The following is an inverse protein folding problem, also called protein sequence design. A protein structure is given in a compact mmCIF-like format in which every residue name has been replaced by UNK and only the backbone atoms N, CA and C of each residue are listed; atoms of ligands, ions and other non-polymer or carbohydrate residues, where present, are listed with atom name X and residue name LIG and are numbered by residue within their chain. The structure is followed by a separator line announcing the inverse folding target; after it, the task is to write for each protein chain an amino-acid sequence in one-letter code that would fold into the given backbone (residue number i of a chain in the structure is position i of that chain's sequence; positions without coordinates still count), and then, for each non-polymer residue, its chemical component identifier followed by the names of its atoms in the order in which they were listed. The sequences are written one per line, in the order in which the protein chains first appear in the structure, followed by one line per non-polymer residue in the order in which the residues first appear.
data_IF_809910626291
#
_entry.id   IF_809910626291
#
_cell.length_a   1.000
_cell.length_b   1.000
_cell.length_c   1.000
_cell.angle_alpha   90.00
_cell.angle_beta   90.00
_cell.angle_gamma   90.00
#
_symmetry.space_group_name_H-M   'P 1'
#
loop_
_entity.id
_entity.type
_entity.pdbx_description
1 polymer ?
#
# COMPACT_ATOMS: atom_id res chain seq x y z
N UNK A 1 -10.78 22.74 12.02
CA UNK A 1 -10.21 23.12 11.07
C UNK A 1 -10.26 22.05 10.27
N UNK A 2 -10.94 21.68 8.67
CA UNK A 2 -10.88 20.46 7.38
C UNK A 2 -9.84 19.56 7.92
N UNK A 3 -8.45 20.53 7.49
CA UNK A 3 -6.88 19.70 7.71
C UNK A 3 -6.75 19.08 9.08
N UNK A 4 -7.09 19.68 9.93
CA UNK A 4 -7.28 18.63 11.18
C UNK A 4 -8.16 17.66 11.43
N UNK A 5 -9.56 17.62 10.78
CA UNK A 5 -10.20 16.91 10.85
C UNK A 5 -9.48 15.83 9.96
N UNK A 6 -9.09 16.17 8.84
CA UNK A 6 -8.42 14.90 7.81
C UNK A 6 -7.45 14.07 8.45
N UNK A 7 -6.54 14.91 9.05
CA UNK A 7 -5.06 14.46 9.64
C UNK A 7 -5.56 13.71 10.67
N UNK A 8 -6.31 13.86 11.66
CA UNK A 8 -6.77 13.32 12.92
C UNK A 8 -7.87 11.47 12.41
N UNK A 9 -8.36 11.92 11.40
CA UNK A 9 -9.35 10.59 10.90
C UNK A 9 -8.59 9.81 9.75
N UNK A 10 -7.10 10.26 9.09
CA UNK A 10 -6.26 9.28 7.91
C UNK A 10 -7.29 10.04 7.09
N UNK A 11 -7.69 10.69 6.51
CA UNK A 11 -9.51 10.67 5.81
C UNK A 11 -8.75 11.11 4.36
N UNK A 12 -8.46 10.80 3.11
CA UNK A 12 -7.84 11.65 1.67
C UNK A 12 -9.49 13.33 1.76
N UNK A 13 -8.68 13.68 0.91
CA UNK A 13 -9.51 15.56 0.87
C UNK A 13 -9.58 15.58 -0.75
N UNK A 14 -11.53 15.46 -0.53
CA UNK A 14 -11.59 15.73 -2.32
C UNK A 14 -11.86 17.15 -2.11
N UNK A 15 -10.84 17.80 -3.11
CA UNK A 15 -11.11 19.48 -3.05
C UNK A 15 -12.45 19.29 -4.38
N UNK A 16 -13.31 20.42 -4.58
CA UNK A 16 -14.01 20.66 -5.48
C UNK A 16 -13.98 22.07 -5.80
N UNK A 17 -14.20 22.64 -7.18
CA UNK A 17 -14.63 24.15 -7.37
C UNK A 17 -15.69 24.35 -7.99
N UNK A 18 -16.33 25.52 -6.92
CA UNK A 18 -17.68 25.80 -7.39
C UNK A 18 -17.28 27.05 -8.17
N UNK A 19 -18.04 27.40 -9.31
CA UNK A 19 -17.93 28.85 -10.10
C UNK A 19 -19.38 29.13 -9.81
N UNK A 20 -19.81 30.10 -9.22
CA UNK A 20 -20.93 30.77 -9.67
C UNK A 20 -20.82 31.60 -10.67
N UNK A 21 -22.21 31.50 -11.65
CA UNK A 21 -21.96 32.56 -12.58
C UNK A 21 -22.28 33.93 -11.92
N UNK A 22 -21.55 34.93 -11.67
CA UNK A 22 -21.82 35.93 -11.34
C UNK A 22 -21.88 37.32 -12.02
N UNK A 23 -23.05 37.77 -11.71
CA UNK A 23 -23.54 39.16 -12.87
C UNK A 23 -22.34 39.73 -12.91
N UNK A 24 -22.08 40.52 -13.83
CA UNK A 24 -21.47 41.86 -14.09
C UNK A 24 -20.88 42.91 -13.29
N UNK A 25 -22.44 43.11 -12.73
CA UNK A 25 -22.59 44.28 -11.35
C UNK A 25 -22.29 43.57 -10.13
N UNK A 26 -22.19 42.24 -10.15
CA UNK A 26 -21.23 41.99 -8.75
C UNK A 26 -20.00 42.77 -9.11
N UNK A 27 -18.75 42.03 -9.87
CA UNK A 27 -17.49 42.78 -9.91
C UNK A 27 -17.55 44.29 -10.23
N UNK A 28 -18.49 45.05 -10.84
CA UNK A 28 -18.08 46.36 -11.14
C UNK A 28 -18.69 47.17 -9.41
N UNK A 29 -18.94 46.25 -8.74
CA UNK A 29 -19.44 46.84 -7.70
C UNK A 29 -18.47 46.89 -6.77
N UNK A 30 -17.40 45.56 -6.66
CA UNK A 30 -16.60 45.12 -5.70
C UNK A 30 -15.46 45.83 -5.90
N UNK A 31 -15.25 46.15 -6.91
CA UNK A 31 -14.07 47.02 -7.53
C UNK A 31 -13.93 49.23 -7.15
N UNK A 32 -15.46 49.61 -7.08
CA UNK A 32 -16.07 50.69 -6.58
C UNK A 32 -15.87 51.16 -5.05
N UNK A 33 -16.00 50.27 -4.08
CA UNK A 33 -16.13 50.99 -2.81
C UNK A 33 -15.81 49.85 -1.35
N UNK A 34 -14.44 49.79 -0.82
CA UNK A 34 -14.01 48.87 0.22
C UNK A 34 -14.58 49.75 1.19
N UNK A 35 -15.27 50.91 1.91
CA UNK A 35 -15.56 51.20 3.06
C UNK A 35 -17.84 50.89 2.81
N UNK A 36 -18.35 51.01 2.05
CA UNK A 36 -19.94 50.78 1.58
C UNK A 36 -20.07 49.17 1.49
N UNK A 37 -19.15 48.51 1.34
CA UNK A 37 -19.28 47.22 1.14
C UNK A 37 -20.36 46.13 1.31
N UNK A 38 -19.69 46.00 2.43
CA UNK A 38 -20.42 45.22 3.75
C UNK A 38 -22.16 44.67 3.75
N UNK A 39 -22.65 46.13 3.83
CA UNK A 39 -24.22 46.40 3.93
C UNK A 39 -25.00 46.13 2.43
N UNK A 40 -24.27 46.86 1.03
CA UNK A 40 -24.68 46.71 0.22
C UNK A 40 -24.57 45.28 -0.42
N UNK A 41 -23.22 44.59 -0.35
CA UNK A 41 -22.71 43.00 -0.20
C UNK A 41 -23.80 41.91 0.06
N UNK A 42 -24.55 42.90 1.47
CA UNK A 42 -25.41 41.82 1.56
C UNK A 42 -26.32 41.89 0.92
N UNK A 43 -27.20 43.27 0.52
CA UNK A 43 -28.29 43.44 -0.08
C UNK A 43 -28.19 42.47 -1.75
N UNK A 44 -26.90 42.89 -2.62
CA UNK A 44 -26.67 41.95 -3.37
C UNK A 44 -26.75 40.62 -3.43
N UNK A 45 -26.08 39.88 -2.36
CA UNK A 45 -26.20 38.77 -2.15
C UNK A 45 -27.61 38.54 -1.43
N UNK A 46 -28.50 38.66 -0.62
CA UNK A 46 -29.61 38.55 -0.83
C UNK A 46 -30.92 38.65 -2.27
N UNK A 47 -30.33 39.50 -3.01
CA UNK A 47 -31.15 40.23 -4.17
C UNK A 47 -30.83 38.85 -5.02
N UNK A 48 -29.61 38.28 -5.34
CA UNK A 48 -29.36 37.50 -6.30
C UNK A 48 -29.53 35.91 -5.59
N UNK A 49 -29.51 35.76 -4.52
CA UNK A 49 -30.20 34.28 -3.64
C UNK A 49 -31.50 34.12 -4.30
N UNK A 50 -32.41 35.15 -4.09
CA UNK A 50 -33.96 35.45 -4.45
C UNK A 50 -33.97 35.28 -6.12
N UNK A 51 -33.12 35.75 -6.37
CA UNK A 51 -33.65 35.96 -8.21
C UNK A 51 -33.07 34.80 -8.88
N UNK A 52 -32.79 33.67 -8.23
CA UNK A 52 -31.60 32.24 -8.62
C UNK A 52 -32.28 31.17 -9.05
N UNK A 53 -33.27 31.06 -9.62
CA UNK A 53 -34.31 30.39 -9.85
C UNK A 53 -34.30 29.22 -11.28
N UNK A 54 -33.05 30.18 -12.03
CA UNK A 54 -32.19 29.33 -13.27
C UNK A 54 -31.09 29.79 -13.30
N UNK A 55 -30.20 29.92 -12.70
CA UNK A 55 -28.51 30.02 -12.71
C UNK A 55 -27.68 28.71 -12.36
N UNK A 56 -27.31 28.35 -13.73
CA UNK A 56 -26.04 26.86 -13.56
C UNK A 56 -24.73 27.43 -12.51
N UNK A 57 -24.66 26.34 -11.63
CA UNK A 57 -23.67 26.43 -10.99
C UNK A 57 -22.77 25.19 -11.61
N UNK A 58 -21.84 25.69 -12.13
CA UNK A 58 -20.47 24.58 -12.32
C UNK A 58 -19.37 24.67 -11.20
N UNK A 59 -20.10 23.00 -11.28
CA UNK A 59 -18.59 21.99 -10.11
C UNK A 59 -17.67 21.39 -10.40
N UNK A 60 -16.41 21.28 -10.68
CA UNK A 60 -15.35 21.34 -10.79
C UNK A 60 -15.04 19.95 -9.53
N UNK A 61 -14.98 18.52 -9.48
CA UNK A 61 -14.70 17.82 -8.78
C UNK A 61 -13.35 17.37 -9.07
N UNK A 62 -12.24 17.59 -8.34
CA UNK A 62 -11.18 17.03 -8.61
C UNK A 62 -10.32 16.33 -8.23
N UNK A 63 -9.00 14.88 -8.05
CA UNK A 63 -8.56 14.01 -7.39
C UNK A 63 -8.63 14.40 -6.10
N UNK A 64 -8.65 12.99 -5.24
CA UNK A 64 -8.70 12.58 -4.05
C UNK A 64 -6.87 12.97 -3.45
N UNK A 65 -7.06 13.70 -2.77
CA UNK A 65 -5.66 14.14 -2.18
C UNK A 65 -5.05 13.29 -1.06
N UNK A 66 -3.91 12.16 -1.32
CA UNK A 66 -3.22 11.56 -0.85
C UNK A 66 -3.44 12.41 1.05
N UNK A 67 -3.71 11.33 2.45
CA UNK A 67 -3.26 12.01 3.68
C UNK A 67 -2.14 12.56 3.73
N UNK A 68 -1.25 11.65 3.45
CA UNK A 68 0.54 11.36 3.29
C UNK A 68 0.90 13.02 2.83
N UNK A 69 0.46 13.38 1.41
CA UNK A 69 0.90 14.22 0.87
C UNK A 69 0.85 15.74 1.46
N UNK A 70 0.39 15.69 2.52
CA UNK A 70 0.15 16.99 3.64
C UNK A 70 1.37 16.63 4.76
N UNK A 71 1.40 15.45 5.07
CA UNK A 71 1.63 15.30 6.43
C UNK A 71 3.09 15.51 6.38
N UNK A 72 3.61 15.44 5.34
CA UNK A 72 5.44 15.58 5.04
C UNK A 72 5.70 16.69 4.74
N UNK A 73 4.47 18.23 4.82
CA UNK A 73 4.77 19.12 4.76
C UNK A 73 5.24 19.66 6.20
N UNK A 74 6.39 20.04 6.38
CA UNK A 74 6.77 20.89 7.90
C UNK A 74 6.38 22.08 7.68
N UNK A 75 5.08 22.52 7.68
CA UNK A 75 4.77 23.84 6.87
C UNK A 75 3.75 24.08 8.29
N UNK A 76 4.04 25.36 8.46
CA UNK A 76 3.11 25.96 9.43
C UNK A 76 1.58 25.60 8.98
N UNK A 77 -0.30 25.26 9.63
CA UNK A 77 -1.18 25.57 9.46
C UNK A 77 -1.65 26.17 8.29
N UNK A 78 -1.30 27.39 9.04
CA UNK A 78 -1.88 28.74 7.57
C UNK A 78 -1.34 28.56 6.07
N UNK A 79 -0.12 27.92 6.29
CA UNK A 79 0.77 27.66 4.87
C UNK A 79 -0.03 26.41 3.85
N UNK A 80 -0.49 25.45 5.06
CA UNK A 80 -0.82 24.50 4.55
C UNK A 80 -2.37 24.76 3.75
N UNK A 81 -3.21 25.69 4.58
CA UNK A 81 -4.63 26.02 4.58
C UNK A 81 -4.29 26.57 3.13
N UNK A 82 -3.78 27.68 2.81
CA UNK A 82 -3.38 28.60 1.14
C UNK A 82 -3.18 27.30 0.70
N UNK A 83 -2.39 26.47 0.54
CA UNK A 83 -1.85 25.72 -0.76
C UNK A 83 -3.28 24.87 -1.57
N UNK A 84 -4.22 24.09 0.19
CA UNK A 84 -5.20 23.67 -0.55
C UNK A 84 -5.86 24.64 -1.06
N UNK A 85 -6.39 26.26 -1.17
CA UNK A 85 -7.07 26.91 -1.51
C UNK A 85 -6.23 27.10 -2.88
N UNK A 86 -5.09 27.06 -3.42
CA UNK A 86 -4.61 27.02 -4.44
C UNK A 86 -4.90 25.97 -5.33
N UNK A 87 -4.79 25.06 -4.58
CA UNK A 87 -5.36 23.49 -5.51
C UNK A 87 -6.68 23.62 -5.90
N UNK A 88 -7.47 24.10 -5.56
CA UNK A 88 -8.49 24.29 -5.61
C UNK A 88 -9.05 25.74 -6.77
N UNK A 89 -8.71 26.55 -6.53
CA UNK A 89 -8.14 27.45 -7.51
C UNK A 89 -7.69 26.66 -9.03
N UNK A 90 -6.45 25.62 -8.75
CA UNK A 90 -5.77 25.47 -10.36
C UNK A 90 -6.94 24.03 -11.05
N UNK A 91 -7.78 23.65 -9.94
CA UNK A 91 -9.21 22.43 -10.27
C UNK A 91 -10.09 23.11 -11.24
N UNK A 92 -10.15 24.77 -11.35
CA UNK A 92 -11.12 25.45 -11.72
C UNK A 92 -10.35 25.82 -13.16
N UNK A 93 -8.89 25.62 -13.19
CA UNK A 93 -8.02 26.38 -14.61
C UNK A 93 -7.71 25.35 -15.26
N UNK A 94 -8.16 23.83 -14.74
CA UNK A 94 -7.68 22.50 -15.46
C UNK A 94 -5.91 22.67 -15.18
N UNK A 95 -5.18 23.35 -14.48
CA UNK A 95 -4.29 23.04 -14.32
C UNK A 95 -3.60 21.45 -13.22
N UNK A 96 -2.46 20.82 -13.86
CA UNK A 96 -2.31 19.66 -12.56
C UNK A 96 -2.25 20.40 -11.30
N UNK A 97 -2.40 18.97 -10.24
CA UNK A 97 -2.62 19.04 -8.74
C UNK A 97 -1.65 19.41 -8.64
N UNK A 98 -1.05 19.98 -7.35
CA UNK A 98 -0.33 20.51 -6.18
C UNK A 98 0.25 19.27 -5.56
N UNK A 99 -0.52 18.48 -5.11
CA UNK A 99 -0.47 17.23 -4.06
C UNK A 99 -0.25 16.21 -4.99
N UNK A 100 0.38 15.02 -4.27
CA UNK A 100 -0.57 13.61 -4.89
C UNK A 100 -1.61 13.27 -4.84
N UNK A 101 -2.14 12.84 -6.00
CA UNK A 101 -3.54 12.61 -6.03
C UNK A 101 -3.46 10.96 -6.05
N UNK A 102 -4.85 10.48 -5.64
CA UNK A 102 -5.34 9.04 -5.67
C UNK A 102 -6.79 8.84 -6.57
N UNK A 103 -6.80 8.20 -7.59
CA UNK A 103 -7.65 7.68 -8.26
C UNK A 103 -8.61 6.80 -7.26
N UNK A 104 -9.53 7.62 -7.30
CA UNK A 104 -10.98 6.18 -6.63
C UNK A 104 -10.32 4.51 -6.91
N UNK A 105 -10.71 3.79 -5.70
CA UNK A 105 -10.91 2.62 -6.15
C UNK A 105 -11.98 1.82 -7.14
N UNK A 106 -11.30 1.13 -8.07
CA UNK A 106 -12.65 0.61 -8.99
C UNK A 106 -13.41 0.01 -8.43
N UNK A 107 -14.69 -0.27 -8.77
CA UNK A 107 -15.63 -1.08 -8.42
C UNK A 107 -15.81 -2.53 -8.41
N UNK A 108 -16.51 -3.28 -7.70
CA UNK A 108 -16.28 -4.77 -7.40
C UNK A 108 -16.62 -5.03 -8.88
N UNK A 109 -16.21 -5.92 -9.40
CA UNK A 109 -16.04 -7.33 -10.36
C UNK A 109 -17.52 -8.19 -10.33
N UNK A 110 -18.24 -8.69 -11.02
CA UNK A 110 -19.39 -9.63 -11.35
C UNK A 110 -19.01 -11.06 -10.33
N UNK A 111 -19.64 -11.26 -9.18
CA UNK A 111 -19.80 -11.93 -8.37
C UNK A 111 -19.86 -13.58 -8.93
N UNK A 112 -20.54 -14.04 -10.26
CA UNK A 112 -20.91 -14.96 -10.50
C UNK A 112 -19.32 -15.27 -11.82
N UNK A 113 -19.33 -13.88 -12.60
CA UNK A 113 -18.12 -14.05 -13.41
C UNK A 113 -16.77 -14.51 -12.66
N UNK A 114 -16.65 -13.97 -11.89
CA UNK A 114 -15.86 -14.87 -10.25
C UNK A 114 -15.75 -15.71 -10.12
N UNK A 115 -16.56 -16.47 -9.86
CA UNK A 115 -17.15 -17.74 -9.27
C UNK A 115 -16.54 -18.76 -10.30
N UNK A 116 -17.13 -18.22 -11.74
CA UNK A 116 -16.69 -19.03 -13.01
C UNK A 116 -15.24 -19.20 -13.13
N UNK A 117 -14.26 -18.32 -13.41
CA UNK A 117 -13.14 -18.03 -13.42
C UNK A 117 -12.05 -19.03 -12.38
N UNK A 118 -12.86 -18.77 -11.01
CA UNK A 118 -12.14 -19.35 -10.01
C UNK A 118 -12.18 -20.84 -10.12
N UNK A 119 -13.48 -21.67 -10.34
CA UNK A 119 -14.04 -22.44 -10.60
C UNK A 119 -13.30 -23.72 -11.58
N UNK A 120 -12.33 -22.55 -12.89
CA UNK A 120 -11.89 -23.08 -14.09
C UNK A 120 -10.68 -23.50 -13.18
N UNK A 121 -10.07 -22.96 -12.41
CA UNK A 121 -8.62 -22.62 -11.28
C UNK A 121 -7.85 -24.02 -10.92
N UNK A 122 -6.38 -24.85 -11.11
CA UNK A 122 -6.49 -25.64 -10.11
C UNK A 122 -6.81 -25.84 -8.67
N UNK A 123 -7.33 -26.39 -8.28
CA UNK A 123 -7.70 -26.78 -6.92
C UNK A 123 -6.56 -27.09 -5.93
N UNK A 124 -6.23 -26.25 -4.77
CA UNK A 124 -4.98 -26.81 -4.08
C UNK A 124 -5.33 -27.10 -2.90
N UNK A 125 -6.76 -27.12 -2.03
CA UNK A 125 -7.41 -27.21 -1.00
C UNK A 125 -8.41 -27.01 -0.78
N UNK A 126 -8.64 -27.02 0.60
CA UNK A 126 -10.26 -26.49 1.36
C UNK A 126 -9.50 -26.42 2.62
N UNK A 127 -10.37 -24.94 3.02
CA UNK A 127 -10.21 -25.06 4.81
C UNK A 127 -11.45 -25.79 5.90
N UNK A 128 -10.95 -25.33 6.71
CA UNK A 128 -12.65 -25.88 7.91
C UNK A 128 -13.66 -24.96 8.25
N UNK A 129 -13.33 -23.74 7.20
CA UNK A 129 -14.15 -22.60 7.35
C UNK A 129 -14.62 -22.56 6.23
N UNK A 130 -15.02 -23.37 5.33
CA UNK A 130 -15.54 -23.38 3.86
C UNK A 130 -14.84 -22.85 3.04
N UNK A 131 -13.58 -22.09 3.31
CA UNK A 131 -12.89 -21.43 2.21
C UNK A 131 -12.00 -22.40 0.66
N UNK A 132 -12.13 -22.14 -0.14
CA UNK A 132 -11.43 -22.96 -1.15
C UNK A 132 -9.68 -21.98 -1.71
N UNK A 133 -9.22 -23.48 -1.36
CA UNK A 133 -7.47 -22.30 -2.61
C UNK A 133 -7.03 -22.65 -3.69
N UNK A 134 -7.07 -22.25 -4.63
CA UNK A 134 -7.06 -22.14 -6.03
C UNK A 134 -5.50 -21.70 -6.24
N UNK A 135 -5.07 -22.27 -7.77
CA UNK A 135 -3.34 -22.05 -8.06
C UNK A 135 -4.00 -21.32 -9.38
N UNK A 136 -4.12 -20.31 -9.50
CA UNK A 136 -4.43 -19.27 -10.64
C UNK A 136 -3.40 -18.54 -11.39
N UNK A 137 -3.43 -19.54 -12.72
CA UNK A 137 -2.65 -18.99 -13.78
C UNK A 137 -3.45 -17.74 -14.67
N UNK A 138 -2.24 -16.57 -15.03
CA UNK A 138 -2.89 -15.31 -15.32
C UNK A 138 -3.16 -15.53 -16.96
N UNK A 139 -3.71 -15.59 -17.08
CA UNK A 139 -4.74 -15.08 -18.70
C UNK A 139 -4.63 -13.93 -19.08
N UNK A 140 -5.34 -13.37 -20.49
CA UNK A 140 -5.77 -11.77 -20.55
C UNK A 140 -7.05 -11.86 -20.57
N UNK A 141 -6.98 -10.70 -20.07
CA UNK A 141 -8.77 -10.17 -20.05
C UNK A 141 -9.47 -11.11 -19.10
N UNK A 142 -8.99 -11.24 -17.90
CA UNK A 142 -9.62 -12.04 -16.63
C UNK A 142 -10.10 -10.84 -16.04
N UNK A 143 -11.10 -11.14 -14.82
CA UNK A 143 -11.61 -11.10 -14.21
C UNK A 143 -11.30 -10.91 -12.66
N UNK A 144 -10.93 -12.03 -12.35
CA UNK A 144 -9.97 -12.12 -11.45
C UNK A 144 -8.81 -11.63 -11.07
N UNK A 145 -8.23 -11.15 -11.84
CA UNK A 145 -7.13 -10.57 -11.85
C UNK A 145 -7.29 -8.97 -11.42
N UNK A 146 -8.44 -8.53 -11.81
CA UNK A 146 -9.05 -6.96 -12.09
C UNK A 146 -9.40 -7.19 -10.73
N UNK A 147 -10.32 -7.82 -10.02
CA UNK A 147 -10.72 -8.18 -8.71
C UNK A 147 -9.38 -8.22 -7.60
N UNK A 148 -8.79 -9.10 -8.04
CA UNK A 148 -7.27 -9.39 -6.91
C UNK A 148 -6.62 -7.68 -7.17
N UNK A 149 -6.38 -7.31 -7.97
CA UNK A 149 -5.60 -5.97 -8.20
C UNK A 149 -6.86 -4.65 -7.22
N UNK A 150 -7.78 -4.90 -7.53
CA UNK A 150 -8.66 -3.87 -6.84
C UNK A 150 -8.41 -4.30 -5.40
N UNK A 151 -8.60 -5.46 -5.18
CA UNK A 151 -8.56 -5.73 -3.49
C UNK A 151 -6.86 -5.51 -2.81
N UNK A 152 -6.46 -5.83 -3.63
CA UNK A 152 -4.98 -5.75 -3.30
C UNK A 152 -4.44 -4.12 -3.07
N UNK A 153 -5.01 -3.39 -3.88
CA UNK A 153 -5.46 -1.93 -3.84
C UNK A 153 -6.01 -1.26 -2.38
N UNK A 154 -6.95 -1.68 -2.46
CA UNK A 154 -7.89 -1.53 -1.89
C UNK A 154 -6.70 -1.46 0.12
N UNK A 155 -6.45 -3.20 0.28
CA UNK A 155 -5.92 -3.18 1.34
C UNK A 155 -4.58 -2.73 1.44
N UNK A 156 -3.92 -2.34 0.66
CA UNK A 156 -2.59 -1.65 0.68
C UNK A 156 -2.63 0.14 1.18
N UNK A 157 -3.92 0.77 0.74
CA UNK A 157 -4.01 1.91 0.79
C UNK A 157 -4.12 1.94 2.38
N UNK A 158 -4.83 0.97 2.87
CA UNK A 158 -5.45 1.51 4.15
C UNK A 158 -4.35 1.09 5.09
N UNK A 159 -2.67 0.58 4.92
CA UNK A 159 -1.94 0.83 5.49
C UNK A 159 -0.89 1.36 5.05
N UNK A 160 -1.41 2.32 4.65
CA UNK A 160 -0.49 3.71 4.23
C UNK A 160 0.25 3.34 2.66
N UNK A 161 -0.01 1.94 2.29
CA UNK A 161 1.12 1.29 0.91
C UNK A 161 -0.05 1.89 -0.07
N UNK A 162 0.53 1.24 -1.67
CA UNK A 162 -0.26 1.23 -2.79
C UNK A 162 0.29 2.44 -3.97
N UNK A 163 -0.70 1.41 -4.92
CA UNK A 163 0.31 2.54 -6.20
C UNK A 163 -0.75 3.98 -6.13
N UNK A 164 -1.67 4.16 -6.32
CA UNK A 164 -2.87 5.15 -6.07
C UNK A 164 -3.36 5.10 -7.33
N UNK A 165 -3.20 3.85 -7.46
CA UNK A 165 -4.24 3.81 -8.90
C UNK A 165 -5.55 3.23 -8.66
N UNK A 166 -6.66 2.84 -9.40
CA UNK A 166 -7.49 2.45 -9.22
C UNK A 166 -7.71 0.74 -9.14
N UNK A 167 -6.60 -0.11 -9.53
CA UNK A 167 -6.02 -1.32 -8.93
C UNK A 167 -4.36 -1.35 -9.22
N UNK A 168 -4.23 -1.79 -8.14
CA UNK A 168 -2.57 -2.41 -8.01
C UNK A 168 -2.65 -3.66 -9.15
N UNK A 169 -2.06 -3.26 -10.42
CA UNK A 169 -1.87 -4.37 -11.18
C UNK A 169 -0.62 -3.60 -11.97
N UNK A 170 0.48 -4.99 -12.31
CA UNK A 170 1.57 -4.58 -13.20
C UNK A 170 1.88 -5.12 -14.15
N UNK A 171 3.15 -5.38 -14.83
CA UNK A 171 2.92 -6.69 -15.94
C UNK A 171 3.72 -7.78 -15.07
N UNK A 172 4.18 -8.10 -14.34
CA UNK A 172 4.21 -9.01 -13.71
C UNK A 172 2.75 -10.46 -13.61
N UNK A 173 1.58 -9.39 -13.08
CA UNK A 173 0.80 -9.94 -12.88
C UNK A 173 0.03 -10.90 -14.76
N UNK A 174 0.92 -10.62 -15.52
CA UNK A 174 0.26 -10.89 -16.80
C UNK A 174 1.00 -13.01 -16.76
N UNK A 175 2.01 -13.12 -16.32
CA UNK A 175 2.59 -14.09 -16.42
C UNK A 175 3.06 -14.86 -14.90
N UNK A 176 2.54 -14.24 -13.69
CA UNK A 176 2.87 -14.81 -12.35
C UNK A 176 2.06 -15.89 -12.32
N UNK A 177 1.83 -16.63 -11.51
CA UNK A 177 0.63 -17.58 -10.86
C UNK A 177 0.00 -16.34 -9.45
N UNK A 178 -1.14 -17.10 -9.32
CA UNK A 178 -1.45 -16.69 -7.75
C UNK A 178 -1.99 -17.82 -7.03
N UNK A 179 -1.65 -17.76 -5.84
CA UNK A 179 -2.66 -18.67 -4.81
C UNK A 179 -4.04 -17.51 -4.51
N UNK A 180 -4.81 -18.30 -4.59
CA UNK A 180 -6.35 -17.21 -4.72
C UNK A 180 -6.94 -17.97 -3.67
N UNK A 181 -6.91 -17.31 -1.84
CA UNK A 181 -7.97 -18.02 -1.19
C UNK A 181 -9.63 -17.79 -1.42
N UNK A 182 -10.88 -18.17 -1.94
CA UNK A 182 -12.15 -17.79 -2.27
C UNK A 182 -12.53 -18.21 -0.92
N UNK A 183 -13.65 -17.28 -0.63
CA UNK A 183 -15.01 -17.34 -0.17
C UNK A 183 -16.07 -18.17 -0.80
N UNK A 184 -16.25 -19.27 -0.53
CA UNK A 184 -17.16 -19.92 -1.43
C UNK A 184 -18.91 -19.34 -1.23
N UNK A 185 -19.37 -19.01 -0.05
CA UNK A 185 -20.34 -18.78 0.81
C UNK A 185 -20.43 -17.54 0.26
N UNK A 186 -19.67 -16.39 0.28
CA UNK A 186 -19.56 -14.53 0.02
C UNK A 186 -19.67 -14.75 -1.95
N UNK A 187 -18.88 -15.51 -2.28
CA UNK A 187 -18.57 -15.69 -3.42
C UNK A 187 -17.68 -14.38 -3.82
N UNK A 188 -16.23 -14.46 -2.89
CA UNK A 188 -15.76 -12.92 -2.76
C UNK A 188 -14.37 -13.72 -3.24
N UNK A 189 -13.13 -12.89 -3.78
CA UNK A 189 -12.06 -13.36 -2.44
C UNK A 189 -11.81 -12.86 -1.64
N UNK A 190 -10.85 -13.92 -0.70
CA UNK A 190 -10.76 -13.62 0.30
C UNK A 190 -9.08 -12.64 0.72
N UNK A 191 -8.31 -13.25 -0.02
CA UNK A 191 -7.04 -13.14 -0.26
C UNK A 191 -6.19 -13.38 -1.68
N UNK A 192 -4.51 -13.00 -1.88
CA UNK A 192 -3.74 -13.60 -2.52
C UNK A 192 -2.37 -13.42 -2.34
N UNK A 193 -2.09 -14.30 -2.66
CA UNK A 193 -0.74 -14.41 -2.96
C UNK A 193 0.25 -14.78 -4.32
N UNK A 194 0.61 -13.58 -4.83
CA UNK A 194 1.18 -14.04 -6.11
C UNK A 194 3.00 -14.45 -6.03
N UNK A 195 3.37 -15.32 -6.92
CA UNK A 195 4.27 -16.15 -7.37
C UNK A 195 4.71 -16.44 -8.85
N UNK A 196 6.12 -16.53 -8.98
CA UNK A 196 7.07 -17.36 -9.70
C UNK A 196 7.86 -18.15 -9.70
N UNK A 197 8.08 -19.07 -10.59
CA UNK A 197 9.23 -19.83 -10.63
C UNK A 197 10.54 -18.68 -11.01
N UNK A 198 11.77 -18.67 -10.45
CA UNK A 198 12.57 -18.27 -10.90
C UNK A 198 13.61 -18.44 -12.26
N UNK A 199 13.99 -19.22 -12.11
CA UNK A 199 14.63 -19.77 -13.22
C UNK A 199 14.17 -19.58 -15.06
N UNK A 200 12.62 -19.54 -14.86
CA UNK A 200 12.24 -19.11 -15.62
C UNK A 200 11.94 -17.43 -16.36
N UNK A 201 12.23 -16.91 -15.24
CA UNK A 201 11.55 -15.79 -15.69
C UNK A 201 13.14 -14.50 -15.88
N UNK A 202 12.93 -13.92 -16.75
CA UNK A 202 14.00 -13.52 -17.24
C UNK A 202 14.61 -11.60 -16.42
N UNK A 203 13.12 -11.29 -15.76
CA UNK A 203 13.52 -10.17 -14.88
C UNK A 203 12.35 -10.38 -13.82
N UNK A 204 12.82 -11.12 -12.73
CA UNK A 204 12.12 -11.10 -11.31
C UNK A 204 11.93 -9.58 -10.79
N UNK A 205 10.47 -9.92 -10.48
CA UNK A 205 10.12 -8.07 -9.68
C UNK A 205 11.39 -7.88 -8.58
N UNK A 206 11.79 -8.47 -8.15
CA UNK A 206 12.81 -8.27 -6.58
C UNK A 206 14.10 -7.69 -7.48
N UNK A 207 14.34 -7.89 -8.48
CA UNK A 207 15.59 -7.47 -9.58
C UNK A 207 15.42 -6.12 -9.85
N UNK A 208 13.75 -5.59 -9.81
CA UNK A 208 13.13 -4.36 -9.60
C UNK A 208 14.40 -3.22 -8.67
N UNK A 209 14.41 -4.21 -7.51
CA UNK A 209 15.11 -3.72 -6.42
C UNK A 209 16.27 -3.81 -5.57
N UNK A 210 16.89 -5.04 -5.92
CA UNK A 210 18.17 -5.93 -5.93
C UNK A 210 18.71 -6.10 -6.95
N UNK A 211 20.11 -6.59 -6.95
CA UNK A 211 21.10 -6.50 -8.33
C UNK A 211 21.55 -7.93 -7.46
N UNK A 212 20.94 -8.60 -7.96
CA UNK A 212 21.72 -10.80 -7.56
C UNK A 212 22.88 -10.67 -8.40
N UNK A 213 23.58 -11.53 -7.99
CA UNK A 213 25.19 -11.93 -8.16
C UNK A 213 25.52 -13.56 -8.43
N UNK A 214 26.54 -13.67 -8.28
CA UNK A 214 26.78 -15.65 -8.71
C UNK A 214 26.84 -16.31 -6.83
N UNK A 215 26.61 -15.90 -6.17
CA UNK A 215 26.45 -16.09 -5.04
C UNK A 215 25.33 -16.31 -4.68
N UNK A 216 23.69 -15.81 -5.36
CA UNK A 216 22.62 -16.45 -5.52
C UNK A 216 21.86 -16.77 -6.48
N UNK A 217 23.02 -17.84 -7.29
CA UNK A 217 22.54 -18.23 -8.33
C UNK A 217 21.93 -19.87 -8.51
N UNK A 218 22.25 -20.37 -7.51
CA UNK A 218 21.56 -21.61 -6.79
C UNK A 218 20.43 -21.01 -6.08
N UNK A 219 20.14 -19.64 -5.99
CA UNK A 219 18.97 -19.81 -4.92
C UNK A 219 17.52 -19.36 -6.25
N UNK A 220 18.40 -18.48 -7.57
CA UNK A 220 17.54 -18.96 -8.48
C UNK A 220 16.93 -19.42 -9.49
N UNK A 221 18.17 -20.74 -9.47
CA UNK A 221 18.00 -22.17 -10.02
C UNK A 221 17.19 -22.63 -9.77
N UNK A 222 16.84 -22.44 -8.26
CA UNK A 222 15.58 -22.89 -7.57
C UNK A 222 14.37 -22.87 -6.57
N UNK A 223 14.64 -21.35 -7.03
CA UNK A 223 13.68 -20.32 -6.19
C UNK A 223 12.07 -19.90 -6.16
N UNK A 224 11.54 -19.85 -5.64
CA UNK A 224 9.70 -19.49 -6.03
C UNK A 224 10.23 -18.10 -5.73
N UNK A 225 9.64 -17.31 -6.17
CA UNK A 225 9.41 -15.44 -5.63
C UNK A 225 8.29 -15.45 -5.59
N UNK A 226 7.72 -14.97 -4.15
CA UNK A 226 6.96 -14.20 -3.90
C UNK A 226 6.34 -12.98 -3.55
N UNK A 227 5.48 -12.53 -3.82
CA UNK A 227 5.29 -11.28 -3.42
C UNK A 227 3.78 -10.47 -3.51
N UNK A 228 3.14 -9.62 -3.04
CA UNK A 228 1.81 -8.69 -3.66
C UNK A 228 0.85 -9.90 -2.55
N UNK A 229 0.85 -10.22 -1.19
CA UNK A 229 0.65 -10.83 -0.84
C UNK A 229 -0.22 -10.25 0.14
N UNK A 230 -2.01 -10.11 0.21
CA UNK A 230 -3.30 -9.33 0.78
C UNK A 230 -3.78 -10.26 1.28
N UNK A 231 -4.91 -9.64 2.27
CA UNK A 231 -6.15 -10.56 2.88
C UNK A 231 -6.95 -8.86 2.73
N UNK A 232 -8.21 -9.29 2.00
CA UNK A 232 -9.21 -8.27 2.08
C UNK A 232 -9.22 -8.12 3.13
N UNK A 233 -10.04 -6.51 3.83
CA UNK A 233 -10.14 -5.79 4.96
C UNK A 233 -10.74 -6.08 5.64
N UNK A 234 -12.01 -6.90 5.74
CA UNK A 234 -12.93 -7.93 5.56
C UNK A 234 -12.68 -9.03 6.49
N UNK A 235 -11.76 -9.64 6.28
CA UNK A 235 -10.80 -10.87 6.82
C UNK A 235 -9.90 -10.72 7.69
N UNK A 236 -9.98 -9.17 7.84
CA UNK A 236 -8.22 -8.81 8.89
C UNK A 236 -8.46 -9.18 10.22
N UNK A 237 -7.64 -9.91 11.07
CA UNK A 237 -7.60 -10.87 12.36
C UNK A 237 -8.53 -12.33 12.08
N UNK A 238 -8.56 -12.64 10.84
CA UNK A 238 -9.02 -14.33 11.06
C UNK A 238 -7.46 -14.65 10.46
N UNK A 239 -7.54 -16.41 10.24
CA UNK A 239 -6.50 -17.03 9.97
C UNK A 239 -6.42 -17.24 8.31
N UNK A 240 -6.84 -16.71 7.82
CA UNK A 240 -6.61 -16.41 5.96
C UNK A 240 -5.68 -16.02 5.27
N UNK A 241 -4.36 -15.78 6.35
CA UNK A 241 -2.95 -15.59 5.54
C UNK A 241 -2.36 -17.00 6.07
N UNK A 242 -2.62 -17.77 7.08
CA UNK A 242 -2.53 -18.99 7.50
C UNK A 242 -2.97 -20.06 6.13
N UNK A 243 -4.11 -19.66 5.64
CA UNK A 243 -4.84 -20.71 4.49
C UNK A 243 -3.83 -20.49 3.35
N UNK A 244 -3.31 -19.31 3.08
CA UNK A 244 -2.56 -19.03 2.20
C UNK A 244 -1.33 -19.57 1.74
N UNK A 245 -0.70 -19.97 3.03
CA UNK A 245 0.38 -20.68 3.47
C UNK A 245 -0.09 -21.69 3.21
N UNK A 246 -1.04 -22.37 3.46
CA UNK A 246 -1.39 -24.28 3.32
C UNK A 246 -1.74 -24.08 1.72
N UNK A 247 -1.80 -23.27 0.94
CA UNK A 247 -2.16 -23.21 -1.01
C UNK A 247 -0.67 -23.24 -0.67
N UNK A 248 0.20 -22.25 -0.44
CA UNK A 248 1.81 -22.14 -0.77
C UNK A 248 2.40 -23.67 -0.58
N UNK A 249 2.08 -24.52 0.73
CA UNK A 249 2.69 -25.49 0.98
C UNK A 249 2.10 -27.04 0.00
N UNK A 250 0.51 -26.79 -0.34
CA UNK A 250 0.49 -27.52 -1.45
C UNK A 250 0.74 -27.64 -2.41
N UNK A 251 1.20 -26.47 -3.31
CA UNK A 251 2.13 -26.11 -4.85
C UNK A 251 3.43 -26.54 -4.43
N UNK A 252 4.19 -26.42 -3.29
CA UNK A 252 5.23 -26.81 -2.82
C UNK A 252 5.64 -28.30 -2.99
N UNK A 253 4.89 -29.00 -2.39
CA UNK A 253 4.99 -30.83 -2.37
C UNK A 253 4.50 -30.96 -4.05
N UNK A 254 3.70 -30.13 -4.22
CA UNK A 254 3.52 -30.99 -6.32
C UNK A 254 4.63 -30.84 -7.10
N UNK A 255 5.51 -29.16 -6.46
CA UNK A 255 6.60 -28.69 -6.77
C UNK A 255 7.96 -28.71 -5.98
N UNK A 256 8.34 -30.45 -6.18
CA UNK A 256 9.62 -30.65 -4.99
C UNK A 256 11.04 -29.71 -5.68
N UNK A 257 11.30 -29.38 -6.88
CA UNK A 257 11.79 -29.28 -7.37
C UNK A 257 12.66 -27.49 -6.83
N UNK A 258 11.24 -26.91 -6.14
CA UNK A 258 11.95 -25.67 -5.67
C UNK A 258 12.16 -25.56 -4.04
N UNK A 259 13.45 -24.83 -4.14
CA UNK A 259 14.01 -25.29 -2.80
C UNK A 259 14.27 -24.15 -1.86
N UNK A 260 14.17 -22.86 -2.44
CA UNK A 260 13.95 -21.60 -1.88
C UNK A 260 12.87 -20.66 -2.05
N UNK A 261 12.29 -20.09 -1.07
CA UNK A 261 11.19 -19.04 -1.13
C UNK A 261 11.83 -17.91 -0.96
N UNK A 262 11.67 -17.05 -1.60
CA UNK A 262 12.53 -15.34 -2.08
C UNK A 262 11.27 -14.22 -2.12
N UNK A 263 11.49 -13.03 -1.73
CA UNK A 263 10.56 -12.05 -2.08
C UNK A 263 10.81 -10.78 -1.52
N UNK A 264 10.36 -9.49 -1.37
CA UNK A 264 10.77 -8.61 -0.56
C UNK A 264 9.46 -8.62 0.26
N UNK A 265 9.47 -7.73 1.15
CA UNK A 265 8.73 -7.68 2.58
C UNK A 265 8.34 -6.21 3.03
N UNK A 266 7.93 -5.21 3.03
CA UNK A 266 7.52 -3.93 3.11
C UNK A 266 7.51 -3.48 4.52
N UNK A 267 7.53 -2.33 4.40
CA UNK A 267 7.69 -1.50 5.85
C UNK A 267 6.59 0.01 5.40
N UNK A 268 5.81 -0.04 5.61
CA UNK A 268 4.98 0.58 5.19
C UNK A 268 5.45 2.73 5.71
N UNK A 269 5.84 3.15 5.08
CA UNK A 269 6.63 4.74 5.54
C UNK A 269 4.93 5.29 5.97
N UNK A 270 4.31 5.16 6.98
CA UNK A 270 3.61 5.25 8.29
C UNK A 270 4.42 5.16 9.29
N UNK A 271 5.65 3.98 9.52
CA UNK A 271 6.36 4.13 10.45
C UNK A 271 7.43 5.14 10.47
N UNK A 272 7.31 5.32 11.36
CA UNK A 272 8.57 6.90 12.14
C UNK A 272 9.97 6.03 11.25
N UNK A 273 10.63 7.08 11.27
CA UNK A 273 11.78 6.37 10.53
C UNK A 273 12.71 5.76 12.26
N UNK A 274 12.54 6.05 13.46
CA UNK A 274 13.29 5.26 14.44
C UNK A 274 12.46 3.97 14.64
N UNK A 275 11.01 3.63 14.76
CA UNK A 275 10.14 2.49 14.16
C UNK A 275 11.20 1.56 13.18
N UNK A 276 11.05 2.29 12.02
CA UNK A 276 12.06 1.22 10.90
C UNK A 276 13.24 0.61 11.51
N UNK A 277 13.95 1.57 11.77
CA UNK A 277 15.46 1.46 12.40
C UNK A 277 15.59 0.68 13.48
N UNK A 278 15.03 0.27 14.52
CA UNK A 278 14.14 -0.88 15.63
C UNK A 278 14.16 -1.76 14.46
N UNK A 279 13.05 -2.06 13.16
CA UNK A 279 13.08 -3.64 12.70
C UNK A 279 13.80 -3.85 11.65
N UNK A 280 14.38 -2.85 10.71
CA UNK A 280 15.66 -3.32 9.96
C UNK A 280 16.88 -4.23 10.82
N UNK A 281 17.41 -2.90 12.04
CA UNK A 281 18.42 -3.58 12.75
C UNK A 281 18.21 -4.77 13.64
N UNK A 282 17.08 -5.35 13.95
CA UNK A 282 16.78 -6.38 14.59
C UNK A 282 16.73 -7.35 13.35
N UNK A 283 16.16 -7.36 12.42
CA UNK A 283 16.30 -8.41 11.44
C UNK A 283 17.91 -8.62 10.59
N UNK A 284 18.61 -7.43 10.60
CA UNK A 284 20.00 -7.43 10.44
C UNK A 284 21.10 -8.21 11.73
N UNK A 285 20.28 -8.04 12.67
CA UNK A 285 21.13 -8.37 13.59
C UNK A 285 21.09 -10.12 13.36
N UNK A 286 19.59 -10.56 13.76
CA UNK A 286 19.55 -12.13 13.87
C UNK A 286 19.05 -12.94 13.20
N UNK A 287 18.95 -12.46 11.63
CA UNK A 287 18.54 -13.12 10.60
C UNK A 287 19.58 -12.62 9.38
N UNK A 288 20.36 -12.10 9.65
CA UNK A 288 21.97 -11.90 8.47
C UNK A 288 22.11 -13.10 7.97
N UNK A 289 22.67 -13.50 6.77
CA UNK A 289 23.32 -14.92 6.73
C UNK A 289 24.81 -15.24 7.04
N UNK A 290 24.89 -16.66 7.52
CA UNK A 290 25.91 -16.47 8.36
C UNK A 290 27.07 -17.08 7.80
N UNK A 291 27.02 -16.74 6.49
CA UNK A 291 28.07 -17.19 5.16
C UNK A 291 28.06 -15.66 4.61
N UNK A 292 28.18 -14.62 4.97
CA UNK A 292 28.15 -13.06 4.76
C UNK A 292 26.79 -12.91 3.42
N UNK A 293 26.29 -13.71 2.39
CA UNK A 293 25.53 -13.75 1.48
C UNK A 293 24.68 -12.42 1.59
N UNK A 294 24.95 -11.25 0.86
CA UNK A 294 23.44 -10.27 0.63
C UNK A 294 23.39 -9.94 -0.30
N UNK A 295 22.60 -9.13 -0.79
CA UNK A 295 21.94 -8.24 -2.16
C UNK A 295 22.23 -6.95 -1.79
N UNK A 296 23.39 -6.89 -2.87
CA UNK A 296 23.46 -5.29 -3.11
C UNK A 296 21.96 -4.32 -3.76
N UNK A 297 21.39 -3.52 -2.69
CA UNK A 297 20.19 -2.61 -3.09
C UNK A 297 20.49 -1.74 -3.88
N UNK A 298 19.24 -1.22 -5.03
CA UNK A 298 19.86 -0.39 -5.47
C UNK A 298 19.46 1.30 -4.87
N UNK A 299 18.55 1.06 -3.74
CA UNK A 299 18.28 2.08 -2.84
C UNK A 299 18.51 1.63 -1.53
N UNK A 300 19.45 1.65 -1.26
CA UNK A 300 19.76 0.65 0.08
C UNK A 300 19.73 1.63 1.44
N UNK A 301 18.52 0.96 2.59
CA UNK A 301 18.22 1.66 3.74
C UNK A 301 19.47 1.53 4.03
N UNK A 302 19.82 2.91 5.04
CA UNK A 302 20.91 2.96 5.75
C UNK A 302 20.52 3.01 7.39
N UNK A 303 20.80 2.60 8.15
CA UNK A 303 21.14 3.09 9.66
C UNK A 303 21.89 4.02 9.83
N UNK A 304 22.19 4.75 10.66
CA UNK A 304 22.98 6.21 11.14
C UNK A 304 23.46 5.54 12.60
N UNK A 305 25.02 5.71 12.81
CA UNK A 305 26.00 5.18 13.60
C UNK A 305 25.71 5.03 14.71
N UNK A 306 24.68 5.87 15.42
CA UNK A 306 24.42 6.90 16.90
C UNK A 306 22.94 5.55 16.75
N UNK A 307 22.12 5.31 15.93
CA UNK A 307 21.06 4.72 15.89
C UNK A 307 21.61 3.00 15.75
N UNK A 308 22.57 2.98 15.00
CA UNK A 308 23.25 1.66 14.88
C UNK A 308 23.85 0.86 16.43
N UNK A 309 24.72 2.11 17.39
CA UNK A 309 25.28 1.75 18.28
C UNK A 309 24.03 1.63 19.42
N UNK A 310 23.36 2.35 19.40
CA UNK A 310 21.75 2.01 20.09
C UNK A 310 21.18 1.10 20.51
N UNK A 311 20.97 0.23 18.81
CA UNK A 311 20.40 -0.88 18.75
C UNK A 311 20.97 -2.12 19.03
N UNK A 312 23.05 -2.31 18.84
CA UNK A 312 23.67 -2.77 19.43
C UNK A 312 23.20 -3.54 21.13
N UNK A 313 23.44 -2.04 21.46
CA UNK A 313 23.18 -2.26 23.44
C UNK A 313 22.06 -2.77 23.64
N UNK A 314 21.09 -2.32 22.65
CA UNK A 314 19.88 -3.15 23.21
C UNK A 314 19.22 -4.64 23.00
N UNK A 315 19.86 -5.00 21.82
CA UNK A 315 20.20 -6.54 21.59
C UNK A 315 21.28 -7.26 21.85
N UNK A 316 22.93 -6.36 22.87
CA UNK A 316 23.67 -7.33 23.31
C UNK A 316 23.47 -8.61 24.41
N UNK A 317 24.00 -9.37 24.05
CA UNK A 317 24.13 -10.81 25.06
C UNK A 317 22.10 -11.66 25.28
N UNK A 318 21.59 -11.40 24.27
CA UNK A 318 20.04 -11.54 24.28
C UNK A 318 20.01 -12.81 23.08
N UNK A 319 18.82 -13.51 23.44
CA UNK A 319 18.50 -14.87 22.61
C UNK A 319 17.88 -13.52 21.63
N UNK A 320 17.58 -14.56 20.28
CA UNK A 320 16.68 -14.07 19.58
C UNK A 320 14.78 -13.26 19.97
N UNK A 321 14.55 -14.75 20.76
CA UNK A 321 12.96 -14.34 21.75
C UNK A 321 13.07 -13.17 22.58
N UNK A 322 13.80 -13.23 23.23
CA UNK A 322 14.45 -12.04 24.33
C UNK A 322 14.06 -10.76 23.55
N UNK A 323 15.06 -10.61 22.59
CA UNK A 323 15.55 -9.15 22.09
C UNK A 323 14.09 -8.95 21.17
N UNK A 324 13.48 -10.37 20.31
CA UNK A 324 11.79 -10.36 19.60
C UNK A 324 10.96 -9.25 20.60
N UNK A 325 10.78 -9.48 21.94
CA UNK A 325 10.20 -9.07 23.37
C UNK A 325 10.31 -7.43 23.38
N UNK A 326 11.73 -7.59 23.66
CA UNK A 326 12.39 -6.06 23.29
C UNK A 326 11.95 -5.04 22.11
N UNK A 327 12.17 -5.21 21.03
CA UNK A 327 11.45 -4.76 19.81
C UNK A 327 10.13 -4.60 19.65
N UNK A 328 9.55 -5.45 20.21
CA UNK A 328 7.33 -5.12 20.38
C UNK A 328 7.28 -4.28 21.67
N UNK A 329 8.17 -4.42 22.51
CA UNK A 329 8.10 -2.86 23.67
C UNK A 329 8.54 -2.03 23.18
N UNK A 330 9.75 -1.65 22.06
CA UNK A 330 10.17 -0.80 21.53
C UNK A 330 9.27 0.56 20.64
N UNK A 331 8.82 -0.77 19.65
CA UNK A 331 7.77 -0.63 18.91
C UNK A 331 6.67 0.18 19.36
N UNK A 332 5.91 -0.63 20.75
CA UNK A 332 4.95 0.05 20.72
C UNK A 332 4.71 1.28 21.90
N UNK A 333 5.95 1.64 22.21
CA UNK A 333 6.18 2.88 22.98
C UNK A 333 5.97 3.79 21.61
N UNK A 334 6.60 3.68 20.63
CA UNK A 334 6.48 4.14 19.24
C UNK A 334 4.67 4.28 18.70
N UNK A 335 3.92 3.55 19.26
CA UNK A 335 2.68 3.63 18.59
C UNK A 335 2.56 2.35 17.28
N UNK A 336 3.45 1.35 17.20
CA UNK A 336 3.84 0.47 16.55
C UNK A 336 3.86 -0.69 16.98
N UNK A 337 3.36 -1.98 15.78
CA UNK A 337 3.60 -3.06 15.42
C UNK A 337 4.40 -3.97 14.83
N UNK A 338 5.41 -4.66 15.10
CA UNK A 338 6.01 -5.71 14.31
C UNK A 338 5.13 -6.46 12.81
N UNK A 339 5.54 -6.05 12.02
CA UNK A 339 4.50 -6.17 10.63
C UNK A 339 3.97 -7.57 10.74
N UNK A 340 3.04 -8.31 10.68
CA UNK A 340 2.82 -9.26 10.70
C UNK A 340 3.49 -10.70 9.88
N UNK A 341 4.12 -9.97 8.60
CA UNK A 341 4.11 -10.80 7.36
C UNK A 341 6.44 -10.90 8.14
N UNK A 342 6.44 -10.00 8.87
CA UNK A 342 8.15 -10.18 8.93
C UNK A 342 8.30 -11.39 10.25
N UNK A 343 7.42 -11.33 11.55
CA UNK A 343 7.22 -11.85 12.48
C UNK A 343 6.95 -13.92 12.06
N UNK A 344 5.78 -13.81 10.78
CA UNK A 344 5.42 -14.96 10.28
C UNK A 344 6.77 -15.53 9.19
N UNK A 345 7.27 -15.28 8.45
CA UNK A 345 8.57 -15.54 7.61
C UNK A 345 9.49 -15.76 8.76
N UNK A 346 9.84 -15.09 10.01
CA UNK A 346 11.08 -15.75 10.95
C UNK A 346 10.27 -16.79 11.72
N UNK A 347 9.16 -17.12 11.50
CA UNK A 347 8.45 -18.27 12.24
C UNK A 347 8.24 -19.66 11.64
N UNK A 348 8.41 -19.62 10.05
CA UNK A 348 8.45 -20.94 9.04
C UNK A 348 9.38 -21.70 8.53
N UNK A 349 10.58 -21.02 9.67
CA UNK A 349 11.59 -22.11 9.66
C UNK A 349 12.36 -22.04 10.65
N UNK A 350 13.07 -23.11 10.83
CA UNK A 350 13.84 -23.58 12.11
C UNK A 350 15.23 -22.55 12.06
N UNK A 351 15.61 -22.11 13.01
CA UNK A 351 16.95 -21.12 12.96
C UNK A 351 17.66 -21.32 12.10
N UNK A 352 18.30 -20.12 11.38
CA UNK A 352 18.89 -19.90 9.95
C UNK A 352 18.43 -20.28 9.00
N UNK A 353 17.00 -20.45 8.82
CA UNK A 353 16.41 -20.98 8.02
C UNK A 353 15.88 -19.99 6.66
N UNK A 354 15.34 -18.87 7.50
CA UNK A 354 14.72 -17.57 7.15
C UNK A 354 16.04 -16.52 7.46
N UNK A 355 16.38 -16.00 6.04
CA UNK A 355 17.24 -14.97 6.35
C UNK A 355 16.95 -13.55 5.74
N UNK A 356 17.42 -12.27 6.17
CA UNK A 356 17.34 -11.12 5.20
C UNK A 356 18.77 -10.64 4.64
N UNK A 357 18.57 -10.90 3.45
CA UNK A 357 19.51 -10.30 2.55
C UNK A 357 20.39 -8.66 2.25
N UNK A 358 19.05 -8.22 2.01
CA UNK A 358 19.09 -6.99 1.87
C UNK A 358 18.11 -5.93 2.09
N UNK A 359 18.31 -4.65 2.42
CA UNK A 359 16.68 -3.46 2.96
C UNK A 359 17.09 -2.67 1.74
N UNK A 360 15.91 -1.93 1.23
CA UNK A 360 15.92 -1.41 0.01
C UNK A 360 15.00 -0.12 0.56
N UNK A 361 14.88 1.28 -0.17
CA UNK A 361 13.53 2.13 -0.17
C UNK A 361 12.97 1.73 -1.62
N UNK A 362 11.18 1.59 -1.53
CA UNK A 362 10.72 1.31 -2.51
C UNK A 362 9.46 2.76 -2.83
N UNK A 363 10.26 3.72 -3.10
CA UNK A 363 9.04 4.72 -3.50
C UNK A 363 7.89 4.66 -4.28
N UNK A 364 8.13 3.41 -5.32
CA UNK A 364 7.23 3.22 -5.78
C UNK A 364 5.54 2.62 -5.31
N UNK A 365 6.14 2.12 -4.09
CA UNK A 365 5.16 1.40 -3.43
C UNK A 365 4.69 2.41 -2.46
N UNK A 366 5.46 3.29 -1.83
CA UNK A 366 5.74 3.72 -0.58
C UNK A 366 6.06 3.12 0.63
N UNK A 367 7.34 2.37 0.56
CA UNK A 367 8.05 1.77 1.94
C UNK A 367 9.69 2.07 1.97
#
# INVERSE_FOLDING_TARGET
DFLSIAEQSNSPILPAHVSPKKSFLFYSLSIFSKPFSTLLLLRVLLQASLKQSNNTVNIKIGELIDPLAHEDLSLPLKTKVKLFQKQVYRIGHNKPSLFRTLTPIAPPEDRQRLKHEVEACEPLGETRDNKKIFLYRSHTDSVLIREIGRLREEAFRLIGEGTGSERDIDDYDQHYMHIVLWDEDDLEVVGAYRLCATHNEPRLYTSTLFNYNKDTEQIIQSGLELGRSFIQPKYWGSRSLEYLWYGIAAFLRRNPQYRYLLGAVSISNTFSRPAKDLIVGYYQHYYADNKGLTLSSKRPYTIDDAARQKMSQLFQDKSTKEAFTVLKAQLRHLGYSVPALYKQYADLTTQGGTRFLGFNIDPDFND
#
